data_IF_147320245970
#
_entry.id   IF_147320245970
#
_cell.length_a   1.000
_cell.length_b   1.000
_cell.length_c   1.000
_cell.angle_alpha   90.00
_cell.angle_beta   90.00
_cell.angle_gamma   90.00
#
_symmetry.space_group_name_H-M   'P 1'
#
loop_
_entity.id
_entity.type
_entity.pdbx_description
1 polymer ?
#
# COMPACT_ATOMS: atom_id res chain seq x y z
N UNK A 1 32.15 26.95 5.03
CA UNK A 1 32.09 25.54 4.84
C UNK A 1 30.66 25.34 5.65
N UNK A 2 29.47 24.42 4.44
CA UNK A 2 28.45 24.40 4.86
C UNK A 2 28.69 23.05 5.87
N UNK A 3 28.17 22.94 7.35
CA UNK A 3 28.09 21.95 8.15
C UNK A 3 27.17 21.24 7.24
N UNK A 4 27.42 19.96 7.37
CA UNK A 4 26.13 18.62 6.28
C UNK A 4 25.93 17.76 7.73
N UNK A 5 25.12 17.73 7.55
CA UNK A 5 24.32 16.45 8.90
C UNK A 5 24.86 15.28 8.43
N UNK A 6 25.62 14.31 9.10
CA UNK A 6 26.04 13.11 9.35
C UNK A 6 25.02 12.21 10.29
N UNK A 7 25.00 10.83 9.27
CA UNK A 7 24.86 9.85 9.92
C UNK A 7 25.41 9.13 11.00
N UNK A 8 24.82 8.96 12.33
CA UNK A 8 25.63 8.19 13.34
C UNK A 8 25.51 6.53 13.14
N UNK A 9 24.14 6.32 13.30
CA UNK A 9 23.96 4.50 12.72
C UNK A 9 22.49 4.23 11.89
N UNK A 10 22.82 3.62 11.18
CA UNK A 10 22.53 3.25 9.92
C UNK A 10 21.44 2.09 10.10
N UNK A 11 19.96 1.92 9.93
CA UNK A 11 19.33 1.03 10.12
C UNK A 11 19.47 -0.45 9.27
N UNK A 12 19.12 -1.80 9.78
CA UNK A 12 18.94 -2.94 8.85
C UNK A 12 18.15 -2.29 7.18
N UNK A 13 17.19 -1.90 7.32
CA UNK A 13 16.73 -1.28 5.92
C UNK A 13 16.28 0.45 6.40
N UNK A 14 15.76 0.93 4.78
CA UNK A 14 16.03 2.20 4.91
C UNK A 14 15.09 2.61 4.31
N UNK A 15 14.14 3.39 4.31
CA UNK A 15 12.84 4.18 3.65
C UNK A 15 13.40 5.87 3.36
N UNK A 16 13.25 5.62 1.81
CA UNK A 16 13.55 7.02 1.04
C UNK A 16 12.55 7.67 0.82
N UNK A 17 11.80 8.61 1.18
CA UNK A 17 10.90 9.34 0.51
C UNK A 17 10.77 10.58 0.14
N UNK A 18 10.41 10.55 -1.10
CA UNK A 18 11.15 11.78 -2.40
C UNK A 18 9.57 12.75 -1.53
N UNK A 19 10.17 13.96 -2.07
CA UNK A 19 9.33 15.28 -1.32
C UNK A 19 8.39 15.30 -3.84
N UNK A 20 7.49 14.94 -3.24
CA UNK A 20 6.64 15.53 -4.50
C UNK A 20 6.00 16.57 -4.51
N UNK A 21 5.17 17.43 -3.91
CA UNK A 21 4.42 18.11 -3.14
C UNK A 21 5.22 19.67 -3.06
N UNK A 22 5.04 20.69 -3.60
CA UNK A 22 5.88 22.18 -3.31
C UNK A 22 4.85 23.36 -3.63
N UNK A 23 4.91 24.36 -2.92
CA UNK A 23 4.45 25.18 -3.06
C UNK A 23 4.82 26.47 -4.00
N UNK A 24 3.96 27.03 -4.83
CA UNK A 24 4.40 27.65 -6.09
C UNK A 24 4.11 28.92 -6.12
N UNK A 25 4.88 30.09 -5.28
CA UNK A 25 4.64 31.40 -4.55
C UNK A 25 4.69 32.11 -5.57
N UNK A 26 4.38 31.64 -6.74
CA UNK A 26 4.07 32.78 -7.99
C UNK A 26 2.19 32.23 -8.50
N UNK A 27 1.93 31.40 -7.76
CA UNK A 27 0.38 30.96 -8.22
C UNK A 27 -0.27 30.67 -6.85
N UNK A 28 0.17 30.80 -5.81
CA UNK A 28 -0.18 30.24 -4.54
C UNK A 28 -1.04 28.74 -4.62
N UNK A 29 -0.38 28.09 -5.02
CA UNK A 29 -0.95 26.55 -5.64
C UNK A 29 0.04 25.85 -5.40
N UNK A 30 -0.79 24.82 -5.11
CA UNK A 30 0.18 23.08 -4.83
C UNK A 30 0.58 22.46 -6.00
N UNK A 31 1.71 22.74 -6.29
CA UNK A 31 2.48 22.06 -7.76
C UNK A 31 2.99 20.58 -7.55
N UNK A 32 2.47 19.34 -8.28
CA UNK A 32 3.25 18.45 -8.02
C UNK A 32 5.10 18.31 -8.64
N UNK A 33 6.25 17.97 -7.81
CA UNK A 33 7.72 17.27 -8.92
C UNK A 33 7.31 16.48 -9.19
N UNK A 34 7.39 16.56 -10.59
CA UNK A 34 7.51 15.27 -11.79
C UNK A 34 8.86 15.01 -11.97
N UNK A 35 10.17 15.91 -11.48
CA UNK A 35 11.50 15.87 -11.62
C UNK A 35 11.71 14.38 -11.60
N UNK A 36 13.14 13.96 -12.80
CA UNK A 36 13.52 13.10 -13.27
C UNK A 36 14.75 12.52 -11.96
N UNK A 37 14.36 11.66 -11.53
CA UNK A 37 14.90 11.60 -10.15
C UNK A 37 15.41 9.85 -9.97
N UNK A 38 16.82 9.86 -10.39
CA UNK A 38 17.39 8.04 -10.71
C UNK A 38 18.00 8.03 -9.38
N UNK A 39 17.35 6.76 -8.66
CA UNK A 39 17.59 6.02 -7.95
C UNK A 39 18.56 4.30 -8.14
N UNK A 40 19.66 3.98 -7.80
CA UNK A 40 20.29 2.68 -7.95
C UNK A 40 19.90 1.43 -7.43
N UNK A 41 20.03 0.60 -7.96
CA UNK A 41 20.07 -0.93 -7.75
C UNK A 41 20.33 -1.50 -6.32
N UNK A 42 21.85 -0.66 -6.14
CA UNK A 42 22.62 -1.13 -5.18
C UNK A 42 23.19 0.42 -4.66
N UNK A 43 22.74 0.47 -3.59
CA UNK A 43 23.81 1.80 -2.69
C UNK A 43 24.37 1.71 -1.89
N UNK A 44 25.27 2.13 -1.83
CA UNK A 44 26.61 1.99 -1.35
C UNK A 44 27.07 3.32 -0.51
N UNK A 45 26.79 3.69 0.58
CA UNK A 45 26.85 4.41 1.69
C UNK A 45 28.47 4.71 2.13
N UNK A 46 29.28 3.20 2.52
CA UNK A 46 30.23 3.48 2.83
C UNK A 46 31.31 4.12 1.34
N UNK A 47 30.83 4.38 0.17
CA UNK A 47 31.67 5.06 -0.98
C UNK A 47 31.83 6.54 -0.87
N UNK A 48 33.13 7.21 -1.37
CA UNK A 48 33.64 8.11 -0.78
C UNK A 48 33.95 8.28 0.70
N UNK A 49 34.87 7.29 1.38
CA UNK A 49 34.88 6.85 2.64
C UNK A 49 34.10 7.33 3.74
N UNK A 50 32.75 7.35 3.38
CA UNK A 50 31.44 7.37 4.12
C UNK A 50 31.27 8.54 4.49
N UNK A 51 30.96 9.39 3.40
CA UNK A 51 30.84 10.98 3.13
C UNK A 51 29.24 11.81 3.98
N UNK A 52 28.04 10.74 4.25
CA UNK A 52 27.59 10.48 4.83
C UNK A 52 27.23 10.12 6.28
N UNK A 53 28.45 9.38 6.66
CA UNK A 53 28.95 8.50 8.16
C UNK A 53 29.72 9.66 8.73
N UNK A 54 29.35 9.63 10.37
CA UNK A 54 30.20 10.45 11.28
C UNK A 54 31.30 9.99 11.34
N UNK A 55 32.17 10.26 12.02
CA UNK A 55 33.28 9.73 12.05
C UNK A 55 33.43 8.54 12.98
N UNK A 56 32.67 8.85 14.01
CA UNK A 56 32.20 8.04 15.11
C UNK A 56 30.83 6.93 15.00
N UNK A 57 30.96 6.87 13.55
CA UNK A 57 29.88 5.56 13.08
C UNK A 57 30.19 4.56 13.03
N UNK A 58 29.72 3.13 14.13
CA UNK A 58 30.03 1.64 13.28
C UNK A 58 30.09 1.43 11.91
N UNK A 59 31.79 1.43 11.23
CA UNK A 59 32.28 0.72 10.46
C UNK A 59 32.57 -0.78 10.41
N UNK A 60 32.04 -1.44 11.66
CA UNK A 60 32.49 -3.09 11.47
C UNK A 60 31.40 -3.91 10.48
N UNK A 61 30.27 -3.23 10.08
CA UNK A 61 29.22 -3.67 9.09
C UNK A 61 29.12 -3.05 7.77
N UNK A 62 29.38 -3.29 6.80
CA UNK A 62 29.22 -2.74 5.50
C UNK A 62 27.71 -2.39 5.37
N UNK A 63 27.79 -0.85 4.67
CA UNK A 63 26.34 0.08 4.72
C UNK A 63 26.10 -0.20 3.29
N UNK A 64 26.23 -1.35 2.53
CA UNK A 64 25.73 -1.79 1.00
C UNK A 64 24.05 -2.22 1.01
N UNK A 65 23.33 -1.37 0.41
CA UNK A 65 22.20 -1.45 0.12
C UNK A 65 21.41 -2.41 -1.08
N UNK A 66 20.21 -3.49 -0.96
CA UNK A 66 19.83 -3.59 -1.93
C UNK A 66 18.41 -2.64 -1.91
N UNK A 67 17.87 -2.39 -3.28
CA UNK A 67 16.86 -1.79 -3.45
C UNK A 67 15.48 -3.16 -3.23
N UNK A 68 14.73 -2.72 -2.45
CA UNK A 68 13.91 -4.07 -1.94
C UNK A 68 12.60 -3.86 -2.87
N UNK A 69 12.12 -2.49 -2.79
CA UNK A 69 10.61 -1.84 -3.43
C UNK A 69 10.74 -0.50 -3.67
N UNK A 70 9.78 -0.11 -4.64
CA UNK A 70 9.60 1.00 -5.36
C UNK A 70 8.14 1.36 -5.36
N UNK A 71 8.03 2.22 -4.26
CA UNK A 71 6.23 3.10 -4.03
C UNK A 71 6.11 3.66 -5.10
N UNK A 72 5.10 3.40 -5.86
CA UNK A 72 4.52 4.82 -7.00
C UNK A 72 3.42 5.37 -7.19
N UNK A 73 3.13 6.56 -7.34
CA UNK A 73 2.18 7.71 -6.88
C UNK A 73 1.74 7.46 -8.40
N UNK A 74 0.84 7.40 -9.05
CA UNK A 74 0.01 7.87 -10.36
C UNK A 74 -0.82 8.56 -10.54
N UNK A 75 -0.79 9.88 -10.71
CA UNK A 75 -1.93 11.08 -10.60
C UNK A 75 -1.40 12.40 -10.37
N UNK A 76 -1.97 13.26 -9.67
CA UNK A 76 -1.55 14.82 -9.46
C UNK A 76 -2.27 15.28 -8.24
N UNK A 77 -1.96 16.04 -7.66
CA UNK A 77 -1.77 16.70 -6.54
C UNK A 77 -2.94 16.52 -5.55
N UNK A 78 -4.09 15.91 -6.39
CA UNK A 78 -5.54 16.30 -5.90
C UNK A 78 -6.09 14.95 -6.02
N UNK A 79 -5.47 13.62 -6.68
CA UNK A 79 -5.81 12.56 -6.92
C UNK A 79 -4.67 11.64 -7.78
N UNK A 80 -4.44 10.32 -7.35
CA UNK A 80 -3.85 9.08 -8.43
C UNK A 80 -4.22 8.13 -7.99
N UNK A 81 -3.41 7.08 -7.75
CA UNK A 81 -3.59 5.35 -7.85
C UNK A 81 -1.94 5.10 -7.13
N UNK A 82 -1.79 4.47 -6.53
CA UNK A 82 -0.94 3.97 -5.78
C UNK A 82 -0.60 2.40 -6.14
N UNK A 83 0.40 1.97 -6.56
CA UNK A 83 1.08 1.00 -6.65
C UNK A 83 2.55 0.69 -6.35
N UNK A 84 2.80 -0.74 -6.36
CA UNK A 84 4.51 -0.99 -5.62
C UNK A 84 5.18 -1.94 -6.94
N UNK A 85 6.25 -1.81 -7.17
CA UNK A 85 7.47 -3.06 -7.33
C UNK A 85 8.16 -3.56 -5.86
N UNK A 86 7.98 -4.86 -6.14
CA UNK A 86 8.78 -5.54 -4.94
C UNK A 86 9.66 -6.63 -5.51
N UNK A 87 10.28 -6.56 -4.90
CA UNK A 87 11.47 -8.06 -4.80
C UNK A 87 11.01 -9.02 -3.40
N UNK A 88 10.40 -9.77 -3.54
CA UNK A 88 10.01 -10.61 -2.51
C UNK A 88 11.41 -11.60 -2.05
N UNK A 89 11.90 -11.73 -2.84
CA UNK A 89 13.77 -12.30 -2.70
C UNK A 89 14.91 -11.61 -2.85
N UNK A 90 14.73 -10.20 -2.98
CA UNK A 90 15.57 -9.32 -3.59
C UNK A 90 16.75 -10.48 -4.41
N UNK A 91 15.97 -11.14 -5.60
CA UNK A 91 16.67 -11.63 -6.88
C UNK A 91 15.99 -10.50 -7.93
N UNK A 92 16.74 -11.11 -9.10
CA UNK A 92 16.39 -10.14 -10.18
C UNK A 92 15.09 -10.05 -10.80
N UNK A 93 13.90 -11.05 -9.77
CA UNK A 93 12.75 -10.80 -10.43
C UNK A 93 11.64 -9.77 -9.80
N UNK A 94 11.01 -8.67 -10.35
CA UNK A 94 10.22 -8.17 -9.98
C UNK A 94 8.61 -8.41 -9.84
N UNK A 95 8.01 -7.80 -9.17
CA UNK A 95 6.30 -7.70 -9.45
C UNK A 95 5.65 -6.64 -9.11
N UNK A 96 4.93 -6.48 -9.79
CA UNK A 96 4.06 -5.42 -9.73
C UNK A 96 2.71 -5.79 -8.67
N UNK A 97 2.63 -5.20 -7.54
CA UNK A 97 1.29 -4.85 -6.81
C UNK A 97 0.60 -3.93 -7.28
N UNK A 98 -0.39 -4.03 -7.78
CA UNK A 98 -1.85 -3.39 -8.01
C UNK A 98 -2.85 -3.52 -7.87
N UNK A 99 -3.50 -3.47 -6.49
CA UNK A 99 -4.49 -3.30 -5.89
C UNK A 99 -4.50 -5.68 -6.25
N UNK A 100 -5.56 -5.53 -6.03
CA UNK A 100 -5.92 -7.40 -6.20
C UNK A 100 -4.82 -7.56 -7.43
N UNK A 101 -4.14 -6.92 -8.20
CA UNK A 101 -3.55 -7.48 -9.06
C UNK A 101 -2.14 -7.38 -9.17
N UNK A 102 -1.28 -8.77 -9.56
CA UNK A 102 -0.20 -9.15 -9.19
C UNK A 102 0.73 -9.82 -10.19
N UNK A 103 1.21 -8.97 -10.97
CA UNK A 103 1.94 -9.39 -12.22
C UNK A 103 3.84 -9.20 -12.58
N UNK A 104 3.94 -9.94 -13.06
CA UNK A 104 5.43 -10.05 -12.82
C UNK A 104 5.95 -9.00 -14.07
N UNK A 105 6.86 -8.42 -13.88
CA UNK A 105 7.66 -7.49 -14.42
C UNK A 105 9.16 -7.05 -14.60
N UNK A 106 9.53 -6.50 -15.98
CA UNK A 106 11.05 -6.36 -15.98
C UNK A 106 11.79 -4.82 -15.19
N UNK A 107 12.92 -5.45 -14.68
CA UNK A 107 13.69 -4.46 -14.12
C UNK A 107 13.11 -3.03 -14.65
N UNK A 108 13.38 -2.47 -15.94
CA UNK A 108 12.99 -1.08 -16.67
C UNK A 108 11.98 -0.99 -16.25
N UNK A 109 10.70 -1.66 -16.17
CA UNK A 109 9.72 -0.82 -15.50
C UNK A 109 9.44 -0.79 -14.11
N UNK A 110 9.84 -1.53 -13.91
CA UNK A 110 10.38 -1.20 -11.83
C UNK A 110 11.20 -0.08 -11.75
N UNK A 111 12.21 0.35 -12.20
CA UNK A 111 13.62 1.31 -11.96
C UNK A 111 12.89 2.23 -13.08
N UNK A 112 13.65 2.42 -14.54
CA UNK A 112 13.85 3.58 -15.21
C UNK A 112 12.50 4.27 -15.60
N UNK A 113 11.82 3.46 -15.92
CA UNK A 113 9.88 3.76 -15.91
C UNK A 113 9.53 4.70 -15.03
N UNK A 114 10.28 4.54 -13.59
CA UNK A 114 9.53 5.38 -12.64
C UNK A 114 10.17 6.56 -11.94
N UNK A 115 11.36 6.56 -13.05
CA UNK A 115 12.59 7.79 -12.18
C UNK A 115 11.41 9.50 -12.29
N UNK A 116 10.29 9.57 -13.29
CA UNK A 116 9.72 10.45 -13.39
C UNK A 116 10.31 11.08 -14.45
N UNK A 117 10.60 12.52 -14.78
CA UNK A 117 10.35 13.61 -16.14
C UNK A 117 9.41 13.45 -16.86
N UNK A 118 10.23 13.88 -17.85
CA UNK A 118 9.35 14.04 -19.46
C UNK A 118 9.90 12.94 -20.57
N UNK A 119 8.88 12.11 -21.16
CA UNK A 119 8.98 11.57 -22.24
C UNK A 119 9.04 11.74 -23.44
N UNK A 120 9.75 11.45 -24.11
CA UNK A 120 9.73 12.06 -25.76
C UNK A 120 9.20 10.87 -26.45
N UNK A 121 8.19 11.22 -27.03
CA UNK A 121 7.56 9.96 -28.39
C UNK A 121 8.22 10.03 -29.60
N UNK A 122 8.08 9.07 -30.28
CA UNK A 122 8.92 8.79 -31.28
C UNK A 122 8.34 9.54 -32.41
N UNK A 123 8.78 10.62 -32.99
CA UNK A 123 8.38 11.03 -34.25
C UNK A 123 7.50 9.68 -34.99
N UNK A 124 6.33 10.44 -35.46
CA UNK A 124 5.39 9.48 -36.11
C UNK A 124 5.43 9.92 -37.81
N UNK A 125 6.13 11.22 -38.17
CA UNK A 125 6.25 10.97 -39.59
C UNK A 125 7.89 11.56 -39.63
N UNK A 126 8.88 10.69 -40.42
CA UNK A 126 10.34 11.59 -41.00
C UNK A 126 10.34 12.86 -41.54
N UNK A 127 9.26 13.45 -41.74
CA UNK A 127 9.22 14.57 -42.62
C UNK A 127 8.51 16.15 -42.48
N UNK A 128 8.28 16.36 -41.10
CA UNK A 128 8.09 17.74 -40.83
C UNK A 128 8.66 17.70 -39.24
N UNK A 129 9.03 18.79 -39.80
CA UNK A 129 10.81 19.56 -38.59
C UNK A 129 9.41 19.94 -37.71
N UNK A 130 8.92 19.25 -36.88
CA UNK A 130 8.63 19.74 -35.42
C UNK A 130 8.93 19.70 -34.52
N UNK A 131 9.41 20.33 -33.46
CA UNK A 131 10.06 19.57 -31.97
C UNK A 131 9.07 18.74 -31.49
N UNK A 132 10.41 17.53 -30.86
CA UNK A 132 9.37 16.26 -30.45
C UNK A 132 8.68 16.25 -29.65
N UNK A 133 7.48 16.28 -29.29
CA UNK A 133 6.05 16.48 -28.47
C UNK A 133 6.71 15.65 -27.32
N UNK A 134 6.33 16.83 -25.70
CA UNK A 134 7.39 15.96 -24.72
C UNK A 134 5.97 16.04 -23.54
N UNK A 135 5.47 14.96 -23.32
CA UNK A 135 4.67 14.86 -22.28
C UNK A 135 5.10 14.76 -20.68
N UNK A 136 4.76 15.06 -19.30
CA UNK A 136 5.16 14.71 -18.28
C UNK A 136 5.23 13.71 -17.75
N UNK A 137 5.96 12.53 -17.51
CA UNK A 137 5.14 11.68 -16.70
C UNK A 137 4.58 11.64 -15.33
N UNK A 138 3.18 11.33 -15.42
CA UNK A 138 2.09 10.87 -14.61
C UNK A 138 2.65 9.86 -13.25
N UNK A 139 3.55 8.97 -13.61
CA UNK A 139 3.39 8.30 -12.45
C UNK A 139 5.34 8.40 -12.46
N UNK A 140 5.59 8.15 -10.66
CA UNK A 140 6.74 8.44 -10.36
C UNK A 140 6.75 7.63 -8.90
N UNK A 141 8.10 7.19 -8.79
CA UNK A 141 8.85 6.98 -7.61
C UNK A 141 8.60 7.87 -5.81
N UNK A 142 7.99 7.43 -5.40
CA UNK A 142 7.58 8.64 -3.68
C UNK A 142 8.53 7.84 -2.69
N UNK A 143 8.34 6.54 -2.85
CA UNK A 143 8.99 6.08 -1.75
C UNK A 143 9.74 4.45 -1.92
N UNK A 144 11.23 4.65 -1.51
CA UNK A 144 11.81 3.31 -1.90
C UNK A 144 12.46 2.61 -0.75
N UNK A 145 12.45 1.36 -0.92
CA UNK A 145 12.88 0.78 0.35
C UNK A 145 14.02 -0.20 -0.09
N UNK A 146 15.25 0.15 0.71
CA UNK A 146 16.70 -0.55 0.83
C UNK A 146 16.43 -1.49 2.08
N UNK A 147 17.04 -2.58 1.41
CA UNK A 147 17.52 -3.11 2.73
C UNK A 147 19.39 -3.43 2.76
N UNK A 148 19.89 -3.66 3.77
CA UNK A 148 21.44 -3.79 4.13
C UNK A 148 21.67 -5.27 3.59
N UNK A 149 22.78 -5.30 2.43
CA UNK A 149 22.84 -6.78 1.93
C UNK A 149 23.08 -7.80 3.27
N UNK A 150 24.03 -7.41 4.40
CA UNK A 150 24.54 -8.40 5.58
C UNK A 150 23.04 -8.83 6.34
N UNK A 151 21.93 -8.03 6.65
CA UNK A 151 21.01 -8.33 7.16
C UNK A 151 19.57 -8.78 6.35
N UNK A 152 20.05 -9.30 4.81
CA UNK A 152 19.19 -9.98 3.75
C UNK A 152 18.28 -11.23 4.51
N UNK A 153 19.40 -12.67 4.83
CA UNK A 153 18.63 -13.51 5.27
C UNK A 153 18.00 -13.55 6.43
N UNK A 154 18.39 -12.56 7.59
CA UNK A 154 17.30 -12.15 8.63
C UNK A 154 16.53 -11.51 8.42
N UNK A 155 15.62 -10.24 7.52
CA UNK A 155 14.95 -9.55 6.99
C UNK A 155 13.95 -10.65 6.51
N UNK A 156 14.33 -10.98 5.01
CA UNK A 156 13.77 -12.15 4.35
C UNK A 156 13.73 -13.51 4.63
N UNK A 157 13.40 -13.62 5.58
CA UNK A 157 13.55 -15.08 6.18
C UNK A 157 12.03 -15.70 5.74
N UNK A 158 11.60 -17.08 5.20
CA UNK A 158 11.02 -18.18 5.42
C UNK A 158 9.89 -17.79 6.28
N UNK A 159 8.87 -17.85 6.43
CA UNK A 159 7.81 -17.69 7.41
C UNK A 159 7.05 -18.95 6.89
N UNK A 160 6.73 -20.14 8.11
CA UNK A 160 6.27 -20.64 7.92
C UNK A 160 4.38 -20.65 8.98
N UNK A 161 3.46 -22.00 8.61
CA UNK A 161 2.22 -21.75 9.63
C UNK A 161 2.78 -21.63 11.20
N UNK A 162 3.71 -22.15 11.51
CA UNK A 162 4.18 -22.74 12.43
C UNK A 162 5.13 -21.09 13.76
N UNK A 163 5.08 -20.09 12.34
CA UNK A 163 5.44 -19.06 12.84
C UNK A 163 4.72 -18.20 13.21
N UNK A 164 3.27 -18.24 12.83
CA UNK A 164 2.07 -17.91 13.38
C UNK A 164 1.42 -18.49 14.65
N UNK A 165 1.17 -17.41 15.72
CA UNK A 165 1.01 -17.81 17.18
C UNK A 165 -0.19 -18.67 16.75
N UNK A 166 -0.25 -19.65 17.62
CA UNK A 166 -2.16 -20.83 17.97
C UNK A 166 -2.70 -20.00 17.95
N UNK A 167 -2.81 -19.01 18.96
CA UNK A 167 -4.27 -18.18 19.42
C UNK A 167 -4.13 -16.81 17.89
N UNK A 168 -3.89 -16.58 17.57
CA UNK A 168 -3.80 -15.59 16.08
C UNK A 168 -4.70 -16.85 15.36
N UNK A 169 -3.90 -17.96 14.79
CA UNK A 169 -4.37 -18.97 14.26
C UNK A 169 -6.08 -19.13 14.45
N UNK A 170 -6.30 -19.47 15.90
CA UNK A 170 -7.76 -20.17 16.36
C UNK A 170 -8.47 -18.70 15.84
N UNK A 171 -8.05 -17.59 16.78
CA UNK A 171 -8.93 -16.44 16.05
C UNK A 171 -9.24 -15.83 14.88
N UNK A 172 -8.56 -16.18 13.44
CA UNK A 172 -8.36 -15.66 12.46
C UNK A 172 -9.15 -16.71 11.35
N UNK A 173 -9.30 -18.06 12.07
CA UNK A 173 -10.29 -18.99 11.19
C UNK A 173 -11.82 -18.92 11.81
N UNK A 174 -11.87 -17.78 13.49
CA UNK A 174 -12.93 -18.01 13.39
C UNK A 174 -14.00 -17.07 13.10
N UNK A 175 -13.07 -15.92 12.55
CA UNK A 175 -13.36 -14.58 12.29
C UNK A 175 -13.75 -15.12 10.67
N UNK A 176 -13.13 -15.50 9.86
CA UNK A 176 -13.42 -16.27 8.49
C UNK A 176 -14.92 -17.28 8.35
N UNK A 177 -14.57 -18.02 9.07
CA UNK A 177 -16.00 -18.69 9.36
C UNK A 177 -17.32 -17.98 9.33
N UNK A 178 -17.22 -17.16 10.56
CA UNK A 178 -18.28 -16.12 10.47
C UNK A 178 -18.75 -14.98 9.65
N UNK A 179 -17.76 -14.90 8.63
CA UNK A 179 -17.52 -14.03 7.61
C UNK A 179 -17.87 -14.46 6.13
N UNK A 180 -17.90 -16.14 6.81
CA UNK A 180 -18.33 -16.58 5.46
C UNK A 180 -20.08 -16.81 5.43
N UNK A 181 -20.27 -17.32 7.26
CA UNK A 181 -21.40 -17.62 7.19
C UNK A 181 -22.50 -16.52 7.31
N UNK A 182 -21.83 -14.97 7.39
CA UNK A 182 -22.84 -13.59 7.22
C UNK A 182 -23.22 -13.25 5.65
N UNK A 183 -22.32 -13.72 4.84
CA UNK A 183 -21.96 -13.74 3.13
C UNK A 183 -23.21 -15.04 3.08
N UNK A 184 -23.40 -15.96 3.52
CA UNK A 184 -24.19 -16.38 3.24
C UNK A 184 -26.29 -15.96 3.27
N UNK A 185 -25.43 -15.77 4.66
CA UNK A 185 -26.99 -15.45 5.58
C UNK A 185 -27.71 -13.92 3.97
N UNK A 186 -26.19 -13.26 3.83
CA UNK A 186 -26.91 -11.77 2.89
C UNK A 186 -27.16 -12.46 1.72
N UNK A 187 -26.76 -13.71 1.32
CA UNK A 187 -26.61 -14.40 -0.26
C UNK A 187 -27.86 -14.89 0.09
N UNK A 188 -28.98 -15.62 0.84
CA UNK A 188 -30.24 -15.79 0.85
C UNK A 188 -31.37 -14.83 1.44
N UNK A 189 -30.55 -13.64 2.37
CA UNK A 189 -31.83 -12.55 2.33
C UNK A 189 -32.60 -11.83 1.77
N UNK A 190 -32.42 -12.04 0.32
CA UNK A 190 -33.10 -11.77 -1.32
C UNK A 190 -34.27 -12.69 -1.51
N UNK A 191 -34.38 -14.19 -1.03
CA UNK A 191 -35.08 -15.24 -0.97
C UNK A 191 -36.30 -15.09 0.17
N UNK A 192 -36.27 -14.34 0.90
CA UNK A 192 -37.77 -13.72 1.97
C UNK A 192 -38.18 -12.63 2.17
N UNK A 193 -39.55 -12.59 1.57
CA UNK A 193 -40.36 -11.18 1.99
C UNK A 193 -40.76 -11.15 3.55
N UNK A 194 -40.64 -9.75 3.88
CA UNK A 194 -41.66 -9.54 4.96
C UNK A 194 -43.04 -9.06 5.06
N UNK A 195 -43.94 -10.21 5.30
CA UNK A 195 -45.46 -9.67 5.01
C UNK A 195 -46.01 -9.38 7.03
N UNK A 196 -45.92 -7.88 6.93
CA UNK A 196 -46.56 -7.64 8.12
C UNK A 196 -48.36 -7.48 8.02
N UNK A 197 -49.13 -8.79 8.51
CA UNK A 197 -50.23 -8.43 8.27
C UNK A 197 -51.21 -7.99 9.93
N UNK A 198 -51.71 -6.85 9.71
CA UNK A 198 -52.99 -6.06 11.16
C UNK A 198 -53.88 -6.26 10.81
N UNK A 199 -54.44 -7.35 11.90
CA UNK A 199 -55.78 -7.42 12.07
C UNK A 199 -56.38 -6.14 12.47
N UNK A 200 -57.91 -6.18 12.20
CA UNK A 200 -58.45 -5.22 13.44
C UNK A 200 -58.64 -5.72 14.63
N UNK A 201 -58.45 -4.97 15.51
CA UNK A 201 -58.93 -5.46 16.71
C UNK A 201 -60.48 -6.16 17.34
N UNK A 202 -60.27 -7.37 17.60
CA UNK A 202 -61.24 -8.01 17.80
C UNK A 202 -62.50 -7.49 18.42
N UNK A 203 -63.70 -7.03 17.98
CA UNK A 203 -64.79 -6.31 18.77
C UNK A 203 -65.05 -7.37 20.61
N UNK A 204 -64.49 -6.85 21.20
CA UNK A 204 -64.99 -6.88 23.12
C UNK A 204 -65.80 -7.46 23.40
N UNK A 205 -66.19 -8.68 23.83
CA UNK A 205 -67.25 -9.02 24.07
C UNK A 205 -68.62 -8.02 25.22
N UNK A 206 -69.58 -7.79 25.00
CA UNK A 206 -70.23 -6.78 26.01
C UNK A 206 -70.47 -7.22 26.79
N UNK A 207 -70.43 -7.04 28.41
CA UNK A 207 -70.59 -6.96 29.94
C UNK A 207 -71.71 -7.16 30.25
N UNK A 208 -71.43 -8.68 30.37
CA UNK A 208 -72.98 -9.33 30.89
C UNK A 208 -72.55 -9.56 32.92
N UNK A 209 -72.96 -8.87 33.42
CA UNK A 209 -72.65 -8.81 34.88
C UNK A 209 -73.71 -10.07 35.32
N UNK A 210 -73.14 -11.00 35.63
CA UNK A 210 -73.93 -11.73 37.09
C UNK A 210 -72.81 -13.05 38.00
N UNK A 211 -73.33 -12.76 39.08
CA UNK A 211 -72.20 -13.62 40.08
C UNK A 211 -72.46 -15.03 40.43
N UNK A 212 -71.18 -15.69 40.78
CA UNK A 212 -71.14 -16.26 41.39
C UNK A 212 -69.90 -17.59 41.26
N UNK A 213 -69.85 -17.67 42.91
CA UNK A 213 -68.61 -18.33 43.20
C UNK A 213 -68.13 -19.67 42.44
N UNK A 214 -66.45 -19.85 42.32
CA UNK A 214 -65.27 -19.58 43.95
C UNK A 214 -64.54 -21.18 43.76
N UNK A 215 -63.62 -20.73 44.30
CA UNK A 215 -62.39 -21.64 44.86
C UNK A 215 -61.95 -22.93 43.90
N UNK A 216 -60.83 -23.74 43.85
CA UNK A 216 -60.00 -23.21 44.85
C UNK A 216 -58.58 -24.01 43.93
N UNK A 217 -57.52 -24.09 44.36
CA UNK A 217 -55.61 -24.39 44.29
C UNK A 217 -55.64 -25.92 44.12
N UNK A 218 -54.59 -26.59 43.34
CA UNK A 218 -53.39 -26.36 43.42
C UNK A 218 -52.70 -25.95 42.37
#
# INVERSE_FOLDING_TARGET
MKEGTKCCNLMQWLTFRKIMVDLDSKVDALTEINDRYEFPLQLDLDRENGKYLSPDADRSVRNLYTLHSVLVHSGGVHGGHYYAYIRPTLSDQWFKFDDERVTKEDIKRALEEQYGGEEELPQTNPGFNNSPFKFTKYSNAYMLVYIRESDKEKIICNVDEKDIAEHLRIRLKKEQEEKEQKRKEKAEAHLYTIIKVRTSPSPSPPSLSSSLRGLLFP
#
